data_IF_865887367354
#
_entry.id   IF_865887367354
#
_cell.length_a   1.000
_cell.length_b   1.000
_cell.length_c   1.000
_cell.angle_alpha   90.00
_cell.angle_beta   90.00
_cell.angle_gamma   90.00
#
_symmetry.space_group_name_H-M   'P 1'
#
loop_
_entity.id
_entity.type
_entity.pdbx_description
1 polymer ?
#
# COMPACT_ATOMS: atom_id res chain seq x y z
N UNK A 1 24.75 28.21 -10.89
CA UNK A 1 24.57 26.74 -11.48
C UNK A 1 23.64 25.31 -11.36
N UNK A 2 23.01 25.28 -12.02
CA UNK A 2 21.85 24.69 -12.20
C UNK A 2 22.54 22.96 -12.19
N UNK A 3 22.83 22.63 -10.73
CA UNK A 3 22.89 21.24 -11.07
C UNK A 3 21.65 19.97 -10.41
N UNK A 4 21.54 19.86 -11.58
CA UNK A 4 19.72 19.05 -11.82
C UNK A 4 21.29 17.69 -11.97
N UNK A 5 21.05 16.65 -11.17
CA UNK A 5 21.87 15.70 -11.91
C UNK A 5 21.11 14.92 -13.17
N UNK A 6 22.04 13.71 -13.48
CA UNK A 6 21.64 13.07 -15.41
C UNK A 6 20.13 12.68 -14.51
N UNK A 7 19.43 12.63 -15.97
CA UNK A 7 18.50 11.74 -15.43
C UNK A 7 18.58 9.60 -15.97
N UNK A 8 19.68 9.66 -15.77
CA UNK A 8 20.38 8.06 -16.01
C UNK A 8 21.13 8.46 -14.99
N UNK A 9 20.98 9.39 -13.55
CA UNK A 9 22.05 9.01 -12.45
C UNK A 9 21.01 7.67 -11.74
N UNK A 10 22.11 6.58 -11.64
CA UNK A 10 21.78 5.59 -10.84
C UNK A 10 21.45 6.27 -9.06
N UNK A 11 22.40 6.82 -8.88
CA UNK A 11 23.06 7.25 -7.31
C UNK A 11 21.66 7.81 -7.14
N UNK A 12 21.18 9.26 -7.75
CA UNK A 12 19.99 10.10 -7.64
C UNK A 12 18.98 9.28 -7.29
N UNK A 13 18.90 8.36 -7.87
CA UNK A 13 18.03 7.34 -8.07
C UNK A 13 17.50 6.86 -6.56
N UNK A 14 18.88 5.74 -6.33
CA UNK A 14 19.12 5.13 -5.25
C UNK A 14 18.69 6.06 -4.09
N UNK A 15 19.06 7.72 -4.46
CA UNK A 15 18.47 8.55 -3.09
C UNK A 15 17.44 8.93 -2.96
N UNK A 16 16.55 9.20 -3.95
CA UNK A 16 15.23 9.48 -4.23
C UNK A 16 14.34 7.42 -3.46
N UNK A 17 15.25 7.02 -3.96
CA UNK A 17 14.05 6.03 -3.28
C UNK A 17 14.77 5.43 -1.72
N UNK A 18 15.34 6.08 -1.23
CA UNK A 18 15.83 5.68 -0.18
C UNK A 18 15.26 6.99 0.87
N UNK A 19 14.86 8.00 0.10
CA UNK A 19 14.08 9.42 1.11
C UNK A 19 12.58 8.45 1.47
N UNK A 20 12.40 7.84 -0.03
CA UNK A 20 10.94 7.32 -0.27
C UNK A 20 10.67 6.02 0.72
N UNK A 21 11.48 4.82 0.97
CA UNK A 21 11.22 4.06 1.63
C UNK A 21 11.42 4.67 3.43
N UNK A 22 12.20 5.66 3.54
CA UNK A 22 12.14 6.61 5.05
C UNK A 22 10.97 7.05 5.19
N UNK A 23 10.43 7.95 4.20
CA UNK A 23 8.64 8.06 4.32
C UNK A 23 7.69 7.56 4.41
N UNK A 24 7.71 6.46 3.25
CA UNK A 24 6.73 5.72 3.27
C UNK A 24 6.77 4.80 5.18
N UNK A 25 8.25 4.35 5.34
CA UNK A 25 7.80 3.40 6.23
C UNK A 25 7.58 3.80 8.04
N UNK A 26 8.08 5.41 8.16
CA UNK A 26 7.92 6.01 8.70
C UNK A 26 7.03 6.54 9.40
N UNK A 27 5.68 7.18 8.43
CA UNK A 27 4.68 8.05 8.09
C UNK A 27 3.54 6.87 7.95
N UNK A 28 3.90 5.75 6.61
CA UNK A 28 2.42 5.52 6.39
C UNK A 28 2.66 4.16 7.34
N UNK A 29 3.55 3.49 7.40
CA UNK A 29 3.50 2.07 7.95
C UNK A 29 3.06 2.26 9.33
N UNK A 30 3.47 2.94 10.59
CA UNK A 30 2.71 2.95 11.72
C UNK A 30 1.55 3.77 12.17
N UNK A 31 1.39 4.72 11.05
CA UNK A 31 0.12 4.71 11.37
C UNK A 31 -1.15 4.36 10.68
N UNK A 32 -0.81 2.83 9.76
CA UNK A 32 -1.92 2.47 9.09
C UNK A 32 -2.18 1.11 10.40
N UNK A 33 -0.90 0.59 10.78
CA UNK A 33 -0.57 -0.38 11.59
C UNK A 33 -1.77 -0.19 13.26
N UNK A 34 -1.62 1.58 13.43
CA UNK A 34 -2.32 2.29 14.64
C UNK A 34 -3.68 2.02 14.36
N UNK A 35 -3.96 2.63 12.83
CA UNK A 35 -5.55 2.78 12.37
C UNK A 35 -6.07 1.22 12.49
N UNK A 36 -5.43 0.47 12.16
CA UNK A 36 -5.97 -1.14 11.98
C UNK A 36 -6.09 -1.68 13.36
N UNK A 37 -5.63 -1.62 14.16
CA UNK A 37 -5.42 -1.82 16.09
C UNK A 37 -6.76 -1.07 16.35
N UNK A 38 -7.08 0.16 16.20
CA UNK A 38 -7.69 1.04 16.27
C UNK A 38 -9.64 0.81 15.89
N UNK A 39 -9.14 0.63 14.80
CA UNK A 39 -10.62 -0.13 13.76
C UNK A 39 -10.97 -1.43 14.41
N UNK A 40 -10.36 -2.19 14.45
CA UNK A 40 -10.46 -3.39 15.40
C UNK A 40 -10.86 -3.56 16.58
N UNK A 41 -10.88 -2.39 17.36
CA UNK A 41 -11.48 -2.32 18.80
C UNK A 41 -13.27 -1.75 18.54
N UNK A 42 -13.32 -1.59 17.36
CA UNK A 42 -14.98 -0.56 17.20
C UNK A 42 -16.04 -1.63 17.21
N UNK A 43 -17.09 -1.16 17.16
CA UNK A 43 -17.96 -1.69 17.02
C UNK A 43 -18.64 -1.93 15.48
N UNK A 44 -19.21 -3.30 15.07
CA UNK A 44 -19.20 -3.38 13.55
C UNK A 44 -19.49 -2.32 12.69
N UNK A 45 -20.73 -1.66 12.63
CA UNK A 45 -20.71 -0.59 11.78
C UNK A 45 -19.66 0.79 11.59
N UNK A 46 -19.81 1.17 13.28
CA UNK A 46 -18.43 2.29 13.22
C UNK A 46 -17.16 1.70 12.73
N UNK A 47 -16.70 0.65 13.14
CA UNK A 47 -15.85 -0.50 12.63
C UNK A 47 -15.52 -0.37 10.96
N UNK A 48 -16.80 -0.76 10.35
CA UNK A 48 -16.44 -0.61 8.60
C UNK A 48 -16.30 1.02 8.57
N UNK A 49 -16.99 1.92 8.77
CA UNK A 49 -17.08 3.01 8.30
C UNK A 49 -15.68 3.44 8.24
N UNK A 50 -15.18 3.46 9.65
CA UNK A 50 -13.87 4.05 10.36
C UNK A 50 -12.74 3.65 9.35
N UNK A 51 -12.87 2.26 9.05
CA UNK A 51 -11.90 1.24 8.46
C UNK A 51 -12.01 2.00 6.49
N UNK A 52 -12.83 2.28 6.36
CA UNK A 52 -13.05 2.72 5.08
C UNK A 52 -12.50 4.06 4.78
N UNK A 53 -12.48 4.85 5.80
CA UNK A 53 -11.90 6.68 6.29
C UNK A 53 -10.58 5.94 5.84
N UNK A 54 -10.15 5.27 6.66
CA UNK A 54 -8.78 4.80 7.32
C UNK A 54 -7.74 4.79 5.95
N UNK A 55 -8.52 3.53 5.05
CA UNK A 55 -8.28 3.43 3.73
C UNK A 55 -8.12 4.34 3.11
N UNK A 56 -8.76 5.20 2.91
CA UNK A 56 -9.13 6.60 2.15
C UNK A 56 -8.21 7.22 2.30
N UNK A 57 -8.12 7.62 3.75
CA UNK A 57 -6.70 8.72 4.11
C UNK A 57 -5.46 8.13 3.73
N UNK A 58 -5.14 6.60 3.45
CA UNK A 58 -4.12 6.23 3.69
C UNK A 58 -3.41 6.06 1.86
N UNK A 59 -4.34 5.69 1.13
CA UNK A 59 -4.56 5.88 -0.04
C UNK A 59 -4.37 7.85 -0.48
N UNK A 60 -4.89 8.72 0.18
CA UNK A 60 -4.20 9.96 -0.46
C UNK A 60 -3.08 10.35 0.17
N UNK A 61 -2.22 9.94 1.39
CA UNK A 61 -1.21 9.94 1.74
C UNK A 61 0.08 9.43 0.86
N UNK A 62 -0.63 7.91 0.62
CA UNK A 62 0.61 7.39 -0.45
C UNK A 62 0.27 8.37 -2.18
N UNK A 63 -0.27 8.57 -2.57
CA UNK A 63 -0.61 9.38 -3.54
C UNK A 63 -0.10 11.05 -3.57
N UNK A 64 0.43 11.29 -2.42
CA UNK A 64 0.65 12.10 -2.02
C UNK A 64 2.31 12.04 -2.12
N UNK A 65 2.87 11.45 -1.29
CA UNK A 65 4.34 10.93 -1.24
C UNK A 65 4.51 10.48 -2.87
N UNK A 66 3.33 9.26 -3.30
CA UNK A 66 4.01 8.79 -4.49
C UNK A 66 4.16 9.85 -5.84
N UNK A 67 3.37 11.29 -5.59
CA UNK A 67 3.78 12.15 -6.51
C UNK A 67 4.49 13.24 -6.22
N UNK A 68 5.30 13.03 -5.61
CA UNK A 68 6.89 13.23 -5.06
C UNK A 68 8.07 12.45 -5.76
N UNK A 69 7.49 11.38 -5.74
CA UNK A 69 8.37 10.38 -6.69
C UNK A 69 8.61 10.69 -8.39
N UNK A 70 7.35 11.35 -8.69
CA UNK A 70 6.38 11.02 -9.98
C UNK A 70 7.35 11.69 -11.52
N UNK A 71 8.23 12.44 -11.08
CA UNK A 71 8.66 13.33 -12.36
C UNK A 71 9.99 12.51 -12.99
N UNK A 72 10.82 12.17 -12.56
CA UNK A 72 11.82 11.23 -12.72
C UNK A 72 11.60 10.27 -13.25
N UNK A 73 10.93 9.35 -12.39
CA UNK A 73 10.38 8.18 -12.92
C UNK A 73 9.03 8.20 -13.60
N UNK A 74 8.73 9.06 -13.78
CA UNK A 74 7.97 9.14 -15.06
C UNK A 74 8.88 9.55 -16.26
N UNK A 75 9.38 10.54 -16.10
CA UNK A 75 10.29 10.92 -17.58
C UNK A 75 10.92 9.82 -17.75
N UNK A 76 12.08 9.25 -16.74
CA UNK A 76 12.20 7.42 -17.46
C UNK A 76 11.10 6.87 -17.97
N UNK A 77 10.17 6.56 -17.31
CA UNK A 77 8.96 5.89 -18.19
C UNK A 77 8.83 6.04 -19.19
N UNK A 78 8.23 7.66 -19.98
CA UNK A 78 8.37 7.91 -21.06
C UNK A 78 9.15 7.67 -22.15
N UNK A 79 10.59 8.23 -21.51
CA UNK A 79 12.31 7.89 -22.54
C UNK A 79 12.37 6.10 -22.37
N UNK A 80 12.13 4.91 -21.58
CA UNK A 80 12.02 4.29 -22.11
C UNK A 80 11.68 3.58 -22.86
N UNK A 81 10.36 4.04 -23.49
CA UNK A 81 9.48 3.49 -25.04
C UNK A 81 10.49 3.74 -26.03
N UNK A 82 11.27 4.65 -25.84
CA UNK A 82 12.60 4.99 -27.23
C UNK A 82 14.12 4.72 -26.91
N UNK A 83 14.29 4.64 -25.66
CA UNK A 83 15.83 4.52 -25.18
C UNK A 83 16.03 3.51 -24.12
N UNK A 84 16.97 2.45 -24.99
CA UNK A 84 17.21 1.16 -24.10
C UNK A 84 17.80 1.79 -22.62
N UNK A 85 18.87 2.60 -22.74
CA UNK A 85 19.14 2.81 -21.51
C UNK A 85 18.42 3.75 -19.96
N UNK A 86 17.16 4.23 -20.59
CA UNK A 86 16.08 4.43 -19.87
C UNK A 86 15.90 3.19 -19.48
N UNK A 87 15.21 2.39 -19.99
CA UNK A 87 14.59 0.89 -19.63
C UNK A 87 15.60 0.30 -18.57
N UNK A 88 16.68 0.51 -18.65
CA UNK A 88 17.70 -0.52 -18.28
C UNK A 88 17.33 0.42 -16.51
N UNK A 89 17.67 1.43 -16.61
CA UNK A 89 17.45 2.43 -15.56
C UNK A 89 16.08 2.62 -14.23
N UNK A 90 14.80 2.32 -15.19
CA UNK A 90 13.73 1.93 -14.86
C UNK A 90 13.78 0.58 -14.18
N UNK A 91 14.69 -0.34 -15.08
CA UNK A 91 14.26 -1.60 -14.57
C UNK A 91 15.44 -2.01 -12.90
N UNK A 92 16.49 -1.12 -13.15
CA UNK A 92 17.20 -1.22 -12.03
C UNK A 92 16.11 -0.40 -10.37
N UNK A 93 15.58 0.86 -10.87
CA UNK A 93 14.59 1.32 -10.06
C UNK A 93 13.53 0.38 -9.17
N UNK A 94 13.29 -0.12 -10.71
CA UNK A 94 11.78 -1.35 -10.14
C UNK A 94 11.98 -2.49 -9.36
N UNK A 95 13.52 -2.94 -9.60
CA UNK A 95 13.91 -3.85 -8.75
C UNK A 95 14.31 -3.84 -7.88
N UNK A 96 14.63 -2.37 -7.38
CA UNK A 96 14.85 -2.10 -6.03
C UNK A 96 14.04 -1.49 -5.05
N UNK A 97 13.10 -1.13 -5.63
CA UNK A 97 11.47 -0.85 -4.94
C UNK A 97 10.77 -2.46 -4.53
N UNK A 98 10.39 -3.27 -5.40
CA UNK A 98 10.06 -4.78 -5.22
C UNK A 98 10.94 -5.39 -4.70
N UNK A 99 12.01 -5.81 -4.98
CA UNK A 99 12.89 -6.86 -4.36
C UNK A 99 13.39 -6.69 -2.77
N UNK A 100 13.62 -5.49 -2.59
CA UNK A 100 14.32 -5.07 -0.93
C UNK A 100 12.79 -5.32 0.01
N UNK A 101 13.09 -6.05 1.44
CA UNK A 101 12.20 -6.13 2.24
C UNK A 101 12.50 -5.00 2.99
N UNK A 102 13.13 -3.88 2.66
CA UNK A 102 13.10 -2.70 3.48
C UNK A 102 11.68 -2.01 3.18
N UNK A 103 10.93 -2.12 2.18
CA UNK A 103 9.49 -1.90 2.13
C UNK A 103 8.16 -2.52 3.08
N UNK A 104 8.55 -3.71 3.98
CA UNK A 104 8.47 -4.57 4.23
C UNK A 104 7.04 -3.75 5.95
N UNK A 105 7.82 -3.30 6.26
CA UNK A 105 7.04 -2.26 7.24
C UNK A 105 5.56 -1.56 6.84
N UNK A 106 5.63 -0.78 5.56
CA UNK A 106 4.93 -0.21 5.13
C UNK A 106 3.59 -0.67 4.58
N UNK A 107 3.91 -2.43 3.89
CA UNK A 107 2.83 -3.16 3.52
C UNK A 107 2.76 -3.82 4.37
N UNK A 108 3.20 -3.87 5.78
CA UNK A 108 2.42 -4.93 6.85
C UNK A 108 1.89 -3.87 7.26
N UNK A 109 1.64 -2.68 7.44
CA UNK A 109 0.67 -1.40 7.79
C UNK A 109 -0.43 -1.76 7.01
N UNK A 110 -0.01 -1.20 6.00
CA UNK A 110 -1.66 -0.93 4.55
C UNK A 110 -1.97 -3.01 4.54
N UNK A 111 -1.67 -3.72 4.52
CA UNK A 111 -1.94 -4.92 4.68
C UNK A 111 -3.02 -4.85 5.87
N UNK A 112 -2.39 -4.97 6.97
CA UNK A 112 -3.06 -4.67 8.47
C UNK A 112 -4.14 -4.13 8.03
N UNK A 113 -4.79 -3.11 8.08
CA UNK A 113 -5.97 -1.78 7.99
C UNK A 113 -6.67 -2.77 6.62
N UNK A 114 -6.28 -3.35 5.44
CA UNK A 114 -7.04 -3.64 4.58
C UNK A 114 -7.79 -5.08 4.88
N UNK A 115 -6.69 -5.99 5.98
CA UNK A 115 -7.42 -7.01 6.34
C UNK A 115 -8.71 -6.45 7.24
N UNK A 116 -8.20 -5.75 8.03
CA UNK A 116 -9.28 -5.20 9.48
C UNK A 116 -11.00 -4.59 8.54
N UNK A 117 -10.57 -3.88 7.34
CA UNK A 117 -11.66 -3.36 6.82
C UNK A 117 -12.54 -5.06 5.69
N UNK A 118 -11.87 -5.65 5.55
CA UNK A 118 -12.28 -6.59 4.80
C UNK A 118 -12.95 -7.94 5.54
N UNK A 119 -12.58 -8.07 7.01
CA UNK A 119 -12.89 -8.42 7.97
C UNK A 119 -14.29 -7.74 8.44
N UNK A 120 -14.34 -6.37 8.44
CA UNK A 120 -15.47 -5.57 8.63
C UNK A 120 -16.69 -6.10 7.53
N UNK A 121 -15.84 -5.22 5.90
CA UNK A 121 -17.28 -6.00 5.22
C UNK A 121 -17.61 -7.43 5.07
N UNK A 122 -17.03 -8.57 5.03
CA UNK A 122 -17.49 -9.76 5.36
C UNK A 122 -17.73 -10.11 6.13
N UNK A 123 -17.68 -9.87 7.32
CA UNK A 123 -18.26 -9.94 9.14
C UNK A 123 -19.37 -9.54 9.27
N UNK A 124 -19.80 -8.50 8.86
CA UNK A 124 -21.28 -7.73 8.65
C UNK A 124 -22.32 -9.16 7.11
N UNK A 125 -21.80 -9.06 6.45
CA UNK A 125 -22.22 -10.09 5.43
C UNK A 125 -22.38 -11.18 6.21
N UNK A 126 -21.71 -11.82 7.04
CA UNK A 126 -22.46 -12.71 7.82
C UNK A 126 -23.28 -12.50 8.95
N UNK A 127 -23.16 -11.41 9.09
CA UNK A 127 -24.38 -10.43 10.32
C UNK A 127 -26.08 -10.51 10.01
N UNK A 128 -25.40 -9.90 8.29
CA UNK A 128 -26.85 -9.72 7.38
C UNK A 128 -27.33 -10.70 7.14
N UNK A 129 -26.25 -12.15 6.47
CA UNK A 129 -26.76 -13.39 5.94
C UNK A 129 -26.11 -14.27 7.12
N UNK A 130 -26.70 -14.40 8.04
CA UNK A 130 -26.55 -15.56 8.71
C UNK A 130 -25.79 -16.83 8.08
N UNK A 131 -24.91 -17.53 8.27
CA UNK A 131 -24.79 -19.04 7.94
C UNK A 131 -25.82 -20.18 7.95
N UNK A 132 -26.71 -19.82 8.71
CA UNK A 132 -28.14 -20.58 9.30
C UNK A 132 -28.96 -20.36 7.82
N UNK A 133 -28.79 -19.25 7.04
CA UNK A 133 -29.82 -19.15 5.72
C UNK A 133 -28.89 -19.90 4.54
N UNK A 134 -27.92 -20.25 4.58
CA UNK A 134 -27.12 -21.08 3.65
C UNK A 134 -27.35 -22.80 3.91
N UNK A 135 -27.96 -22.85 3.69
CA UNK A 135 -28.80 -24.67 3.95
C UNK A 135 -27.98 -25.74 3.40
N UNK A 136 -26.77 -24.98 2.21
CA UNK A 136 -26.03 -25.73 1.25
C UNK A 136 -24.95 -25.99 1.54
N UNK A 137 -24.29 -25.11 2.63
CA UNK A 137 -22.90 -25.12 3.20
C UNK A 137 -23.14 -25.40 4.61
N UNK A 138 -24.12 -25.99 5.34
CA UNK A 138 -24.59 -26.78 6.94
C UNK A 138 -23.25 -27.79 6.41
N UNK A 139 -23.28 -28.95 5.80
CA UNK A 139 -22.56 -29.86 5.88
C UNK A 139 -21.43 -29.92 6.21
N UNK A 140 -20.65 -28.70 5.49
CA UNK A 140 -18.90 -28.58 5.59
C UNK A 140 -18.52 -27.55 6.48
N UNK A 141 -19.15 -27.20 7.65
CA UNK A 141 -19.01 -26.73 8.38
C UNK A 141 -18.24 -27.33 9.66
N UNK A 142 -17.60 -26.51 10.38
CA UNK A 142 -16.83 -27.53 11.49
C UNK A 142 -17.33 -27.78 12.62
N UNK A 143 -17.97 -28.96 13.11
CA UNK A 143 -19.10 -29.10 14.16
C UNK A 143 -17.64 -28.90 15.26
N UNK A 144 -18.46 -27.59 15.91
CA UNK A 144 -17.99 -27.03 17.46
C UNK A 144 -18.26 -28.00 17.97
#
# INVERSE_FOLDING_TARGET
MNNTPSIYDIQAIEAELDTWYRELNLLIGPLALTMAIGCSSLRYLAGLIFSLVSVAVLVSIHQGVSNKFSRRILELRILAKTDPKAAEVLSYASANFFGNLRYFSYMAGFFSICIVAAWFAFGGLYAILPIAELSGLQPYLPKL
#
